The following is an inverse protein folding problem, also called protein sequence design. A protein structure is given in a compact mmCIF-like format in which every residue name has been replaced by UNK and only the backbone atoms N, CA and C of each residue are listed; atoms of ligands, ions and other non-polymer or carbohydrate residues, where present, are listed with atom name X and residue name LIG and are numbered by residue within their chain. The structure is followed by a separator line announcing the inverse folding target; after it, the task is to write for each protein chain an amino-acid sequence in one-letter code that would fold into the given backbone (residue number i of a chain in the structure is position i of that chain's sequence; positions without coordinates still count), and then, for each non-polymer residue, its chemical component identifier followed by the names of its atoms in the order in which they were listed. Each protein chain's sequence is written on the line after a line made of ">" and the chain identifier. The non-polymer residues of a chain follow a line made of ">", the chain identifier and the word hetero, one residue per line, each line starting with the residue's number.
data_IF_912782159846
#
_entry.id   IF_912782159846
#
_cell.length_a   1.000
_cell.length_b   1.000
_cell.length_c   1.000
_cell.angle_alpha   90.00
_cell.angle_beta   90.00
_cell.angle_gamma   90.00
#
_symmetry.space_group_name_H-M   'P 1'
#
loop_
_entity.id
_entity.type
_entity.pdbx_description
1 polymer ?
#
# COMPACT_ATOMS: atom_id res chain seq x y z
N UNK A 1 1.31 11.59 9.84
CA UNK A 1 0.37 9.97 9.78
C UNK A 1 -0.10 10.03 8.24
N UNK A 2 -0.75 11.84 8.27
CA UNK A 2 -1.45 11.73 7.10
C UNK A 2 -0.44 12.46 5.83
N UNK A 3 0.74 12.84 6.17
CA UNK A 3 1.35 13.53 5.21
C UNK A 3 2.19 12.21 4.60
N UNK A 4 2.54 11.12 5.00
CA UNK A 4 3.26 9.71 4.68
C UNK A 4 2.31 8.52 3.95
N UNK A 5 1.16 8.66 4.41
CA UNK A 5 0.00 7.78 4.40
C UNK A 5 -1.43 8.28 3.47
N UNK A 6 -1.23 10.13 3.01
CA UNK A 6 -2.46 10.51 2.30
C UNK A 6 -3.77 9.79 3.26
N UNK A 7 -3.54 9.52 4.53
CA UNK A 7 -4.97 8.84 5.32
C UNK A 7 -4.92 9.22 6.71
N UNK A 8 -6.36 9.32 7.21
CA UNK A 8 -6.04 9.52 8.61
C UNK A 8 -6.07 8.02 9.43
N UNK A 9 -5.30 8.42 10.64
CA UNK A 9 -4.97 7.41 11.78
C UNK A 9 -6.16 6.62 11.95
N UNK A 10 -6.26 5.59 11.87
CA UNK A 10 -7.92 4.37 12.01
C UNK A 10 -7.53 4.12 13.47
N UNK A 11 -8.51 3.85 14.32
CA UNK A 11 -8.26 2.96 15.33
C UNK A 11 -7.49 1.87 15.24
N UNK A 12 -8.21 0.86 14.21
CA UNK A 12 -7.30 -0.44 13.82
C UNK A 12 -6.09 -0.66 13.73
N UNK A 13 -5.62 0.36 13.19
CA UNK A 13 -4.33 0.58 12.55
C UNK A 13 -3.47 1.37 13.73
N UNK A 14 -4.15 2.00 14.82
CA UNK A 14 -3.45 2.18 15.98
C UNK A 14 -2.99 0.95 16.66
N UNK A 15 -4.40 0.31 17.21
CA UNK A 15 -4.03 -0.89 17.66
C UNK A 15 -3.25 -2.06 17.48
N UNK A 16 -3.21 -1.69 15.98
CA UNK A 16 -2.38 -2.69 15.06
C UNK A 16 -0.90 -2.44 15.08
N UNK A 17 -0.68 -1.56 15.36
CA UNK A 17 0.65 -0.71 15.41
C UNK A 17 1.63 -1.17 16.37
N UNK A 18 0.76 -1.90 17.63
CA UNK A 18 1.24 -2.46 18.77
C UNK A 18 1.79 -3.98 18.73
N UNK A 19 1.37 -4.37 17.28
CA UNK A 19 2.16 -5.53 17.02
C UNK A 19 2.96 -5.76 15.96
N UNK A 20 3.18 -4.36 14.98
CA UNK A 20 4.28 -4.27 14.42
C UNK A 20 5.77 -3.06 14.91
N UNK A 21 5.29 -2.88 16.14
CA UNK A 21 6.97 -2.13 16.58
C UNK A 21 7.96 -2.55 16.46
N UNK A 22 8.08 -3.51 16.28
CA UNK A 22 9.56 -4.32 15.82
C UNK A 22 10.09 -3.94 15.01
N UNK A 23 11.26 -2.91 14.63
CA UNK A 23 11.50 -2.47 13.17
C UNK A 23 10.87 -1.53 13.14
N UNK A 24 10.19 -0.81 13.58
CA UNK A 24 9.24 0.71 12.98
C UNK A 24 9.71 1.86 13.75
N UNK A 25 10.76 1.63 14.89
CA UNK A 25 10.96 3.16 15.81
C UNK A 25 11.68 3.85 15.12
N UNK A 26 12.56 3.60 14.20
CA UNK A 26 13.19 4.18 13.16
C UNK A 26 12.28 5.05 12.02
N UNK A 27 11.22 4.15 11.46
CA UNK A 27 10.23 4.59 10.38
C UNK A 27 9.70 5.98 11.43
N UNK A 28 8.80 5.45 12.61
CA UNK A 28 8.11 6.63 12.96
C UNK A 28 8.83 7.64 13.47
N UNK A 29 10.33 7.65 14.25
CA UNK A 29 11.17 8.96 14.65
C UNK A 29 11.29 9.65 13.14
N UNK A 30 11.26 9.20 12.15
CA UNK A 30 11.29 9.57 10.51
C UNK A 30 9.71 10.58 10.30
N UNK A 31 9.13 10.00 10.73
CA UNK A 31 7.69 10.85 10.15
C UNK A 31 7.54 11.95 11.14
N UNK A 32 7.94 12.18 12.41
CA UNK A 32 7.85 13.14 13.40
C UNK A 32 8.83 14.42 12.61
N UNK A 33 8.50 15.77 12.52
CA UNK A 33 9.02 16.84 12.28
C UNK A 33 9.30 18.06 13.16
N UNK A 34 10.12 19.09 13.75
CA UNK A 34 10.22 19.50 15.00
C UNK A 34 9.00 20.51 14.90
N UNK A 35 8.32 20.91 14.15
CA UNK A 35 6.95 21.50 14.19
C UNK A 35 5.32 20.93 14.25
N UNK A 36 5.77 19.30 14.16
CA UNK A 36 4.56 18.51 14.91
C UNK A 36 4.52 19.02 16.56
N UNK A 37 5.40 19.52 17.26
CA UNK A 37 5.74 20.33 18.65
C UNK A 37 4.22 21.22 19.06
N UNK A 38 4.40 21.85 17.65
CA UNK A 38 3.27 23.07 17.90
C UNK A 38 1.26 22.18 17.70
N UNK A 39 1.44 21.40 17.97
CA UNK A 39 -0.08 20.30 18.34
C UNK A 39 0.27 19.83 19.53
N UNK A 40 1.20 19.70 20.52
CA UNK A 40 0.78 19.82 21.90
C UNK A 40 1.05 20.98 22.50
N UNK A 41 1.78 21.79 21.80
CA UNK A 41 1.58 23.34 22.47
C UNK A 41 0.84 23.54 23.64
N UNK A 42 -0.63 23.52 22.90
CA UNK A 42 -1.65 24.23 24.06
C UNK A 42 -2.11 22.84 25.54
N UNK A 43 -1.88 22.26 25.25
CA UNK A 43 -1.41 21.11 26.15
C UNK A 43 -0.24 21.49 27.36
N UNK A 44 0.89 21.63 26.60
CA UNK A 44 2.40 21.73 27.53
C UNK A 44 1.75 22.91 28.11
N UNK A 45 1.27 24.36 27.55
CA UNK A 45 1.16 25.53 28.22
C UNK A 45 0.18 25.11 29.68
N UNK A 46 -1.41 25.11 29.03
CA UNK A 46 -2.19 24.64 30.48
C UNK A 46 -1.60 23.59 31.41
N UNK A 47 -1.39 22.46 31.62
CA UNK A 47 -0.54 21.86 31.79
C UNK A 47 0.47 22.47 33.14
N UNK A 48 1.28 23.62 32.17
CA UNK A 48 2.25 24.30 33.24
C UNK A 48 1.92 25.08 33.89
N UNK A 49 0.47 26.17 33.28
CA UNK A 49 -0.41 26.58 34.37
C UNK A 49 -1.02 26.55 35.37
N UNK A 50 -1.91 25.29 35.31
CA UNK A 50 -2.51 24.41 36.07
C UNK A 50 -1.25 23.96 37.08
N UNK A 51 -0.25 23.86 37.07
CA UNK A 51 0.90 22.99 37.76
C UNK A 51 1.32 24.54 38.95
N UNK A 52 1.34 25.30 37.92
CA UNK A 52 2.44 26.58 38.54
C UNK A 52 0.97 27.68 38.93
N UNK A 53 -0.25 26.63 39.47
CA UNK A 53 -1.69 27.30 39.96
C UNK A 53 -1.52 29.01 39.26
N UNK A 54 -1.62 29.11 38.34
CA UNK A 54 -1.63 30.58 37.65
C UNK A 54 -3.05 30.22 37.25
N UNK A 55 -3.67 28.87 36.89
CA UNK A 55 -5.37 28.40 36.35
C UNK A 55 -5.66 27.86 37.30
N UNK A 56 -7.15 27.44 37.74
CA UNK A 56 -7.77 26.36 38.79
C UNK A 56 -9.05 26.19 38.06
N UNK A 57 -9.50 25.01 38.78
CA UNK A 57 -10.85 24.85 37.83
C UNK A 57 -11.92 25.30 38.74
N UNK A 58 -12.80 25.99 38.01
CA UNK A 58 -13.71 26.58 38.57
C UNK A 58 -15.02 25.69 39.33
N UNK A 59 -14.76 26.05 40.47
CA UNK A 59 -15.41 25.37 41.46
C UNK A 59 -16.84 25.26 41.85
N UNK A 60 -17.60 26.42 41.15
CA UNK A 60 -19.09 26.75 41.05
C UNK A 60 -19.85 26.15 40.29
N UNK A 61 -21.11 25.48 41.03
CA UNK A 61 -22.08 24.53 40.31
C UNK A 61 -22.32 24.66 39.12
N UNK A 62 -22.23 24.16 38.05
CA UNK A 62 -22.71 24.61 36.24
C UNK A 62 -24.79 24.90 36.44
N UNK A 63 -24.89 25.78 35.96
CA UNK A 63 -26.21 25.58 36.49
C UNK A 63 -26.64 24.53 35.27
N UNK A 64 -27.64 23.53 35.65
CA UNK A 64 -28.34 22.68 35.34
C UNK A 64 -29.02 23.01 33.78
N UNK A 65 -29.74 23.63 33.54
CA UNK A 65 -30.29 24.24 32.35
C UNK A 65 -29.34 24.90 31.40
N UNK A 66 -29.08 25.40 32.10
CA UNK A 66 -27.58 25.84 30.90
C UNK A 66 -27.33 24.83 30.08
N UNK A 67 -26.36 23.78 30.90
CA UNK A 67 -25.36 22.94 30.57
C UNK A 67 -26.30 21.86 29.78
N UNK A 68 -27.86 21.62 29.91
CA UNK A 68 -28.57 20.72 28.60
C UNK A 68 -28.98 21.84 28.07
N UNK A 69 -29.35 22.84 27.98
CA UNK A 69 -29.79 23.70 26.69
C UNK A 69 -28.04 23.79 26.16
N UNK A 70 -26.95 23.67 26.28
CA UNK A 70 -25.90 23.84 25.56
C UNK A 70 -25.62 22.56 24.57
N UNK A 71 -25.68 21.67 25.53
CA UNK A 71 -25.80 20.56 25.05
C UNK A 71 -26.62 19.86 24.08
N UNK A 72 -28.19 20.17 24.16
CA UNK A 72 -28.87 20.24 23.23
C UNK A 72 -28.73 20.85 21.72
N UNK A 73 -28.46 21.93 22.08
CA UNK A 73 -27.80 23.33 21.03
C UNK A 73 -26.87 22.37 20.10
N UNK A 74 -25.46 22.00 20.69
CA UNK A 74 -24.75 21.07 20.36
C UNK A 74 -25.06 20.03 19.67
N UNK A 75 -25.85 18.59 19.93
CA UNK A 75 -26.70 17.89 19.76
C UNK A 75 -27.32 17.89 18.00
N UNK A 76 -28.04 19.35 18.13
CA UNK A 76 -28.55 19.90 16.60
C UNK A 76 -27.95 20.71 15.81
N UNK A 77 -26.89 21.21 15.80
CA UNK A 77 -25.84 21.36 15.34
C UNK A 77 -25.02 20.20 14.75
N UNK A 78 -24.82 19.16 15.53
CA UNK A 78 -23.91 18.00 14.82
C UNK A 78 -24.81 17.08 14.02
N UNK A 79 -26.10 16.79 14.12
CA UNK A 79 -27.18 16.02 13.71
C UNK A 79 -27.64 16.94 12.34
N UNK A 80 -27.74 18.08 12.29
CA UNK A 80 -27.35 19.13 10.70
C UNK A 80 -26.17 18.84 10.17
N UNK A 81 -25.11 18.63 11.07
CA UNK A 81 -23.98 18.89 10.17
C UNK A 81 -23.89 17.13 9.49
N UNK A 82 -24.18 16.23 10.42
CA UNK A 82 -24.17 14.54 9.76
C UNK A 82 -25.44 15.00 8.45
N UNK A 83 -26.78 15.16 8.02
CA UNK A 83 -27.69 15.41 7.14
C UNK A 83 -26.51 16.46 6.47
N UNK A 84 -26.18 17.37 6.46
CA UNK A 84 -25.62 18.04 5.11
C UNK A 84 -24.59 17.08 4.37
N UNK A 85 -23.86 16.40 5.51
CA UNK A 85 -22.71 15.35 5.00
C UNK A 85 -23.35 14.24 4.33
N UNK A 86 -24.57 14.26 4.59
CA UNK A 86 -25.43 12.94 4.22
C UNK A 86 -25.96 13.00 2.77
N UNK A 87 -26.13 14.14 2.87
CA UNK A 87 -26.56 14.85 1.47
C UNK A 87 -25.37 15.20 0.33
N UNK A 88 -24.31 15.61 0.50
CA UNK A 88 -23.12 15.91 0.10
C UNK A 88 -22.70 14.31 -0.72
N UNK A 89 -22.66 13.26 0.06
CA UNK A 89 -21.90 12.27 0.06
C UNK A 89 -22.64 10.88 0.99
N UNK A 90 -23.73 10.76 -0.33
CA UNK A 90 -24.77 9.75 0.35
C UNK A 90 -23.96 7.99 0.49
N UNK A 91 -24.48 7.88 2.00
CA UNK A 91 -24.16 6.39 2.55
C UNK A 91 -22.72 6.57 3.05
N UNK A 92 -22.07 7.82 3.15
CA UNK A 92 -20.64 8.30 3.90
C UNK A 92 -20.34 7.57 5.06
N UNK A 93 -21.08 7.43 5.76
CA UNK A 93 -20.33 6.38 6.93
C UNK A 93 -20.70 4.82 6.94
N UNK A 94 -21.43 4.35 5.63
CA UNK A 94 -21.83 2.97 5.75
C UNK A 94 -20.91 2.85 4.31
N UNK A 95 -20.89 3.28 3.23
CA UNK A 95 -19.92 2.93 2.39
C UNK A 95 -18.45 2.93 2.55
N UNK A 96 -17.77 3.70 3.90
CA UNK A 96 -16.34 3.05 4.31
C UNK A 96 -15.29 3.42 2.90
N UNK A 97 -15.27 4.26 1.50
CA UNK A 97 -14.62 4.03 0.78
C UNK A 97 -13.36 5.23 0.87
N UNK A 98 -13.35 6.17 2.13
CA UNK A 98 -12.59 7.31 2.34
C UNK A 98 -12.22 8.02 3.53
N UNK A 99 -11.86 8.26 4.40
CA UNK A 99 -11.57 8.60 5.83
C UNK A 99 -11.32 9.89 5.61
N UNK A 100 -11.03 10.47 4.65
CA UNK A 100 -10.55 12.06 4.15
C UNK A 100 -11.94 12.41 3.99
N UNK A 101 -13.05 11.82 3.35
CA UNK A 101 -13.94 12.88 3.09
C UNK A 101 -15.11 12.52 4.85
N UNK A 102 -14.96 11.51 5.42
CA UNK A 102 -15.39 11.41 6.84
C UNK A 102 -14.62 12.36 7.99
N UNK A 103 -13.20 12.80 7.54
CA UNK A 103 -12.99 13.79 8.44
C UNK A 103 -13.15 15.41 7.99
N UNK A 104 -13.46 15.26 6.53
CA UNK A 104 -13.90 16.69 5.90
C UNK A 104 -14.57 17.07 6.62
N UNK A 105 -15.75 16.07 6.29
CA UNK A 105 -16.93 16.35 6.86
C UNK A 105 -17.58 16.41 8.30
N UNK A 106 -16.97 15.93 9.54
CA UNK A 106 -17.03 15.46 10.74
C UNK A 106 -16.37 15.89 11.52
N UNK A 107 -15.04 15.77 10.93
CA UNK A 107 -14.28 16.58 11.96
C UNK A 107 -13.50 15.18 12.63
N UNK A 108 -11.99 15.53 13.22
CA UNK A 108 -11.46 14.39 13.58
C UNK A 108 -11.92 13.71 15.04
N UNK A 109 -12.36 14.34 15.62
CA UNK A 109 -12.91 13.60 16.95
C UNK A 109 -14.30 13.08 16.64
N UNK A 110 -15.03 13.52 15.65
CA UNK A 110 -15.96 12.53 15.22
C UNK A 110 -15.68 11.00 14.38
N UNK A 111 -14.31 11.65 13.28
CA UNK A 111 -13.89 10.26 12.66
C UNK A 111 -13.27 9.23 13.95
N UNK A 112 -12.70 9.78 14.70
CA UNK A 112 -11.81 8.75 15.97
C UNK A 112 -12.88 7.86 16.44
N UNK A 113 -14.46 8.49 16.56
CA UNK A 113 -15.65 7.82 17.46
C UNK A 113 -15.57 6.65 16.21
N UNK A 114 -16.37 7.40 15.03
CA UNK A 114 -16.61 6.25 14.09
C UNK A 114 -15.92 4.95 13.54
N UNK A 115 -14.42 5.24 13.96
CA UNK A 115 -13.56 4.44 13.47
C UNK A 115 -13.34 3.76 14.78
N UNK A 116 -13.39 4.17 16.12
CA UNK A 116 -13.60 3.17 17.39
C UNK A 116 -15.22 2.00 16.71
N UNK A 117 -15.80 2.89 16.78
CA UNK A 117 -17.60 1.78 16.26
C UNK A 117 -16.77 0.74 14.88
N UNK A 118 -16.28 1.21 14.15
CA UNK A 118 -16.41 0.28 12.85
C UNK A 118 -14.82 -0.69 13.23
N UNK A 119 -13.99 -0.61 13.98
CA UNK A 119 -12.88 -1.79 14.83
C UNK A 119 -13.72 -2.13 15.56
N UNK A 120 -14.60 -2.14 16.55
CA UNK A 120 -15.50 -2.62 16.91
C UNK A 120 -16.85 -4.03 16.68
N UNK A 121 -17.45 -2.91 15.80
CA UNK A 121 -18.17 -3.68 14.69
C UNK A 121 -17.43 -4.82 13.75
N UNK A 122 -16.08 -4.75 13.58
CA UNK A 122 -15.27 -5.50 12.18
C UNK A 122 -15.14 -7.08 13.56
N UNK A 123 -14.42 -6.73 14.62
CA UNK A 123 -13.88 -7.51 15.30
C UNK A 123 -15.19 -8.15 15.91
N UNK A 124 -16.57 -8.08 16.09
CA UNK A 124 -17.94 -8.33 16.56
C UNK A 124 -18.30 -9.61 15.50
N UNK A 125 -18.31 -9.04 14.39
CA UNK A 125 -19.10 -9.86 13.49
C UNK A 125 -17.59 -11.00 12.85
N UNK A 126 -16.29 -10.73 13.57
CA UNK A 126 -15.41 -11.69 13.43
C UNK A 126 -15.59 -12.92 14.25
N UNK A 127 -16.36 -12.55 15.46
CA UNK A 127 -16.12 -13.52 17.05
C UNK A 127 -17.64 -14.29 16.80
N UNK A 128 -18.53 -13.39 15.76
CA UNK A 128 -19.95 -14.54 16.01
C UNK A 128 -19.99 -14.53 14.52
N UNK A 129 -19.85 -15.05 13.60
CA UNK A 129 -19.51 -15.69 12.40
C UNK A 129 -19.84 -16.63 12.41
N UNK A 130 -21.10 -17.28 11.98
CA UNK A 130 -21.59 -18.31 11.83
C UNK A 130 -21.24 -19.16 10.73
N UNK A 131 -21.50 -20.71 10.44
CA UNK A 131 -21.53 -21.43 9.42
C UNK A 131 -22.93 -20.95 8.55
N UNK A 132 -24.13 -20.84 9.12
CA UNK A 132 -24.77 -20.28 7.60
C UNK A 132 -24.21 -19.05 7.16
N UNK A 133 -23.29 -18.25 7.53
CA UNK A 133 -22.81 -17.04 6.53
C UNK A 133 -21.56 -17.58 6.04
N UNK A 134 -20.79 -18.60 6.33
CA UNK A 134 -19.56 -19.16 5.87
C UNK A 134 -20.33 -20.07 4.17
N UNK A 135 -21.46 -20.74 4.72
CA UNK A 135 -22.16 -21.54 3.81
C UNK A 135 -22.84 -20.44 2.44
N UNK A 136 -23.00 -19.07 2.81
CA UNK A 136 -23.58 -18.06 1.82
C UNK A 136 -22.52 -17.63 1.21
N UNK A 137 -21.28 -17.23 1.52
CA UNK A 137 -20.05 -17.11 0.75
C UNK A 137 -19.91 -18.20 -0.15
N UNK A 138 -19.60 -19.42 0.62
CA UNK A 138 -19.07 -21.17 -0.35
C UNK A 138 -20.58 -20.63 -1.58
N UNK A 139 -21.99 -20.32 -1.17
CA UNK A 139 -22.47 -20.59 -2.48
C UNK A 139 -22.60 -19.36 -3.43
N UNK A 140 -22.01 -18.20 -2.80
CA UNK A 140 -22.10 -17.19 -3.80
C UNK A 140 -20.94 -16.96 -4.62
N UNK A 141 -19.85 -18.11 -3.87
CA UNK A 141 -18.14 -18.09 -5.10
C UNK A 141 -18.49 -19.13 -6.13
N UNK A 142 -19.19 -20.18 -5.92
CA UNK A 142 -19.76 -21.33 -6.42
C UNK A 142 -20.47 -20.44 -7.49
N UNK A 143 -21.44 -19.66 -7.74
CA UNK A 143 -22.34 -19.36 -8.13
C UNK A 143 -21.79 -18.37 -9.49
N UNK A 144 -20.67 -17.90 -8.73
CA UNK A 144 -19.95 -16.83 -9.67
C UNK A 144 -18.56 -17.60 -10.29
N UNK A 145 -18.61 -18.63 -9.85
CA UNK A 145 -16.86 -19.16 -10.43
C UNK A 145 -17.18 -18.87 -12.27
N UNK A 146 -16.04 -18.72 -12.77
CA UNK A 146 -15.43 -18.19 -13.45
C UNK A 146 -14.97 -19.87 -14.80
N UNK A 147 -15.06 -20.20 -15.51
CA UNK A 147 -14.40 -21.32 -15.77
C UNK A 147 -13.18 -20.42 -16.66
N UNK A 148 -11.59 -21.64 -16.52
CA UNK A 148 -10.87 -20.72 -17.14
C UNK A 148 -10.77 -20.84 -18.87
N UNK A 149 -10.48 -19.87 -19.34
CA UNK A 149 -10.52 -19.94 -20.96
C UNK A 149 -10.02 -20.84 -21.18
N UNK A 150 -10.57 -21.82 -22.29
CA UNK A 150 -9.41 -22.64 -22.86
C UNK A 150 -8.88 -22.70 -23.67
N UNK A 151 -8.79 -21.54 -24.57
CA UNK A 151 -7.66 -20.73 -25.78
C UNK A 151 -6.33 -20.48 -24.43
N UNK A 152 -6.51 -19.97 -23.41
CA UNK A 152 -5.18 -20.21 -22.93
C UNK A 152 -4.73 -21.13 -21.36
N UNK A 153 -5.85 -22.10 -21.13
CA UNK A 153 -5.60 -22.72 -19.85
C UNK A 153 -4.52 -23.67 -20.16
N UNK A 154 -3.53 -23.59 -19.62
CA UNK A 154 -2.11 -24.78 -19.31
C UNK A 154 -1.13 -23.98 -20.13
N UNK A 155 -1.31 -22.74 -20.90
CA UNK A 155 0.34 -22.44 -21.22
C UNK A 155 1.16 -21.98 -20.31
N UNK A 156 0.79 -21.65 -18.96
CA UNK A 156 1.77 -21.40 -17.71
C UNK A 156 2.00 -23.08 -17.10
N UNK A 157 1.32 -24.21 -17.99
CA UNK A 157 1.87 -25.39 -17.02
C UNK A 157 3.41 -25.55 -17.31
N UNK A 158 4.01 -25.63 -15.71
CA UNK A 158 5.44 -26.46 -15.39
C UNK A 158 6.64 -25.17 -15.33
N UNK A 159 5.91 -24.35 -15.97
CA UNK A 159 6.58 -22.18 -16.09
C UNK A 159 7.29 -21.78 -14.67
N UNK A 160 8.46 -21.20 -14.29
CA UNK A 160 8.52 -20.12 -13.54
C UNK A 160 7.27 -19.22 -13.42
N UNK A 161 6.80 -18.92 -12.66
CA UNK A 161 5.78 -17.48 -12.46
C UNK A 161 6.85 -16.54 -11.63
N UNK A 162 6.97 -15.61 -12.28
CA UNK A 162 7.90 -14.10 -11.83
C UNK A 162 7.37 -13.41 -11.70
N UNK A 163 6.53 -12.24 -10.68
CA UNK A 163 5.54 -11.46 -10.49
C UNK A 163 6.54 -9.81 -9.94
N UNK A 164 5.97 -8.96 -10.75
CA UNK A 164 6.79 -7.89 -10.64
C UNK A 164 6.02 -6.75 -10.33
N UNK A 165 6.08 -6.63 -8.94
CA UNK A 165 4.75 -5.69 -8.40
C UNK A 165 5.68 -3.92 -8.27
N UNK A 166 5.43 -3.35 -9.30
CA UNK A 166 5.51 -1.82 -9.69
C UNK A 166 4.92 -0.75 -8.67
N UNK A 167 6.03 -0.33 -7.95
CA UNK A 167 5.38 1.01 -6.96
C UNK A 167 4.81 2.14 -7.51
N UNK A 168 3.33 2.42 -7.17
CA UNK A 168 3.51 3.58 -7.70
C UNK A 168 2.91 3.78 -9.28
N UNK A 169 3.26 2.76 -9.83
CA UNK A 169 2.74 2.83 -11.48
C UNK A 169 1.88 3.23 -11.93
N UNK A 170 1.46 3.69 -12.80
CA UNK A 170 0.24 4.33 -13.09
C UNK A 170 0.07 3.83 -14.91
N UNK A 171 -1.54 3.35 -15.08
CA UNK A 171 -1.11 3.43 -17.13
C UNK A 171 -1.00 4.23 -17.32
N UNK A 172 -1.39 5.20 -17.16
CA UNK A 172 -0.75 6.45 -18.44
C UNK A 172 0.57 6.78 -18.87
N UNK A 173 1.53 6.03 -17.56
CA UNK A 173 2.88 6.36 -18.27
C UNK A 173 3.38 5.75 -19.29
N UNK A 174 2.61 4.79 -19.99
CA UNK A 174 2.93 3.63 -20.99
C UNK A 174 2.28 4.86 -22.41
N UNK A 175 3.51 4.65 -23.27
CA UNK A 175 3.87 5.46 -24.29
C UNK A 175 3.66 7.17 -24.01
N UNK A 176 3.45 7.17 -22.85
CA UNK A 176 3.67 9.04 -22.25
C UNK A 176 5.28 9.35 -22.55
N UNK A 177 5.23 10.56 -23.49
CA UNK A 177 6.13 11.44 -23.64
C UNK A 177 6.19 12.92 -22.94
N UNK A 178 7.27 12.58 -22.15
CA UNK A 178 7.73 14.49 -20.91
C UNK A 178 8.44 14.95 -22.13
N UNK A 179 7.43 16.28 -22.16
CA UNK A 179 7.95 17.43 -22.77
C UNK A 179 8.92 18.24 -22.46
N UNK A 180 10.26 18.54 -22.31
CA UNK A 180 10.95 19.76 -21.69
C UNK A 180 11.45 20.74 -22.65
N UNK A 181 11.53 21.78 -22.56
CA UNK A 181 12.06 23.00 -23.41
C UNK A 181 11.80 22.17 -24.71
N UNK A 182 11.16 21.72 -25.75
CA UNK A 182 10.47 21.70 -26.74
C UNK A 182 11.22 20.18 -26.99
N UNK A 183 11.85 19.28 -26.11
CA UNK A 183 12.32 17.86 -26.51
C UNK A 183 11.80 16.95 -25.80
N UNK A 184 11.48 15.93 -26.39
CA UNK A 184 10.39 14.49 -26.02
C UNK A 184 10.92 13.87 -25.94
N UNK A 185 11.11 13.40 -24.01
CA UNK A 185 11.15 12.18 -23.74
C UNK A 185 10.54 11.05 -23.30
N UNK A 186 10.14 9.99 -23.74
CA UNK A 186 10.03 8.85 -23.25
C UNK A 186 10.36 8.08 -22.29
N UNK A 187 8.82 8.08 -21.21
CA UNK A 187 9.19 8.12 -20.01
C UNK A 187 9.47 6.22 -19.41
N UNK A 188 8.83 5.48 -20.65
CA UNK A 188 9.14 3.97 -19.64
C UNK A 188 9.47 3.15 -21.25
N UNK A 189 10.45 3.58 -21.78
CA UNK A 189 11.06 3.02 -23.26
C UNK A 189 10.94 1.98 -23.08
N UNK A 190 11.27 0.52 -22.25
CA UNK A 190 10.69 -0.85 -22.37
C UNK A 190 9.63 -1.49 -22.27
N UNK A 191 8.81 -0.52 -21.29
CA UNK A 191 7.86 -1.27 -20.68
C UNK A 191 6.99 -1.09 -22.09
N UNK A 192 6.85 0.11 -22.64
CA UNK A 192 6.37 0.30 -24.18
C UNK A 192 6.56 -1.25 -24.92
N UNK A 193 8.07 -1.00 -24.90
CA UNK A 193 8.50 -2.39 -25.71
C UNK A 193 7.73 -3.65 -25.72
N UNK A 194 7.69 -3.83 -24.57
CA UNK A 194 6.64 -4.62 -23.89
C UNK A 194 5.52 -4.90 -24.25
N UNK A 195 4.51 -3.88 -23.62
CA UNK A 195 2.92 -3.51 -24.44
C UNK A 195 2.61 -3.48 -25.45
N UNK A 196 3.24 -3.37 -26.44
CA UNK A 196 3.31 -3.57 -27.92
C UNK A 196 3.63 -4.83 -28.27
N UNK A 197 4.43 -5.53 -27.99
CA UNK A 197 4.88 -6.68 -28.07
C UNK A 197 3.37 -7.61 -28.51
N UNK A 198 4.00 -8.52 -29.63
CA UNK A 198 3.02 -9.78 -29.95
C UNK A 198 3.18 -10.92 -29.09
N UNK A 199 4.30 -10.89 -27.99
CA UNK A 199 4.52 -11.82 -27.11
C UNK A 199 4.12 -11.65 -25.75
N UNK A 200 3.19 -10.25 -25.77
CA UNK A 200 2.78 -10.08 -24.17
C UNK A 200 1.13 -9.63 -24.53
N UNK A 201 0.83 -10.06 -23.13
CA UNK A 201 -1.17 -9.88 -23.15
C UNK A 201 -1.17 -8.53 -22.34
N UNK A 202 -1.35 -7.16 -22.97
CA UNK A 202 -1.13 -6.02 -22.66
C UNK A 202 -2.80 -5.90 -22.05
N UNK A 203 -3.23 -4.90 -20.90
CA UNK A 203 -4.49 -4.88 -20.71
C UNK A 203 -4.50 -3.67 -20.01
N UNK A 204 -5.34 -2.96 -20.96
CA UNK A 204 -5.62 -1.38 -20.99
C UNK A 204 -6.81 -0.98 -19.90
N UNK A 205 -7.80 -1.78 -19.17
CA UNK A 205 -8.65 -1.53 -18.52
C UNK A 205 -8.07 -1.98 -17.11
N UNK A 206 -6.74 -1.87 -16.49
CA UNK A 206 -6.77 -2.14 -15.42
C UNK A 206 -6.67 -1.39 -13.88
N UNK A 207 -7.57 -1.23 -13.43
CA UNK A 207 -8.22 -0.37 -12.76
C UNK A 207 -7.52 -0.16 -10.85
N UNK A 208 -7.51 1.01 -10.26
CA UNK A 208 -7.01 0.96 -9.19
C UNK A 208 -8.01 0.23 -8.30
N UNK A 209 -7.47 -0.15 -7.20
CA UNK A 209 -8.63 -1.51 -6.33
C UNK A 209 -8.29 -1.66 -4.65
N UNK A 210 -7.12 -0.80 -4.78
CA UNK A 210 -6.64 -0.60 -3.08
C UNK A 210 -7.50 0.58 -2.31
N UNK A 211 -7.19 0.33 -1.05
CA UNK A 211 -7.50 1.11 0.17
C UNK A 211 -6.49 1.96 0.91
N UNK A 212 -6.62 1.73 2.49
CA UNK A 212 -6.19 2.42 3.12
C UNK A 212 -4.60 1.22 3.25
N UNK A 213 -4.38 -0.18 2.58
CA UNK A 213 -3.25 -0.72 3.15
C UNK A 213 -2.75 -0.39 1.61
N UNK A 214 -3.02 0.09 0.58
CA UNK A 214 -1.83 0.73 -0.72
C UNK A 214 -0.94 -0.57 -1.01
N UNK A 215 0.10 -0.82 -0.93
CA UNK A 215 0.83 -1.71 -1.37
C UNK A 215 0.45 -2.82 -1.25
N UNK A 216 0.48 -3.32 0.31
CA UNK A 216 0.09 -3.98 0.93
C UNK A 216 -1.88 -4.78 0.53
N UNK A 217 -2.14 -3.99 0.39
CA UNK A 217 -3.91 -4.41 -0.76
C UNK A 217 -3.53 -4.83 -1.71
N UNK A 218 -2.77 -4.30 -2.56
CA UNK A 218 -2.58 -4.94 -4.24
C UNK A 218 -1.75 -6.51 -3.70
N UNK A 219 -1.01 -6.55 -3.19
CA UNK A 219 -0.69 -7.58 -2.49
C UNK A 219 -1.82 -8.29 -2.14
N UNK A 220 -2.35 -7.98 -1.40
CA UNK A 220 -3.36 -9.45 -0.96
C UNK A 220 -4.82 -9.70 -2.44
N UNK A 221 -5.18 -8.51 -2.48
CA UNK A 221 -5.56 -9.05 -4.20
C UNK A 221 -4.92 -9.90 -4.65
N UNK A 222 -4.10 -9.72 -4.91
CA UNK A 222 -3.02 -10.59 -6.08
C UNK A 222 -2.91 -12.17 -5.87
N UNK A 223 -2.49 -11.84 -4.47
CA UNK A 223 -2.55 -13.43 -4.17
C UNK A 223 -3.61 -13.86 -3.26
N UNK A 224 -4.52 -13.95 -3.13
CA UNK A 224 -5.74 -14.57 -2.87
C UNK A 224 -6.93 -14.15 -3.47
N UNK A 225 -7.23 -13.21 -4.47
CA UNK A 225 -8.03 -12.74 -5.17
C UNK A 225 -9.57 -11.78 -3.99
N UNK A 226 -8.77 -11.34 -3.01
CA UNK A 226 -9.48 -10.97 -1.76
C UNK A 226 -9.18 -8.70 -2.01
N UNK A 227 -10.39 -8.11 -1.79
CA UNK A 227 -10.04 -6.84 -2.04
C UNK A 227 -9.75 -6.71 -0.62
N UNK A 228 -8.68 -5.46 -0.58
CA UNK A 228 -8.35 -4.93 0.92
C UNK A 228 -9.35 -4.35 1.55
N UNK A 229 -9.11 -4.17 3.11
CA UNK A 229 -9.99 -4.11 4.16
C UNK A 229 -10.79 -2.85 3.92
N UNK A 230 -12.12 -2.58 4.74
CA UNK A 230 -12.57 -1.27 4.32
C UNK A 230 -11.63 -0.14 5.28
N UNK A 231 -10.78 -0.27 6.18
CA UNK A 231 -10.16 0.24 6.90
C UNK A 231 -8.54 -0.45 7.39
N UNK A 232 -7.40 0.21 7.11
CA UNK A 232 -5.99 -0.18 7.78
C UNK A 232 -5.89 -1.45 6.44
N UNK A 233 -4.99 -2.42 7.01
CA UNK A 233 -4.55 -3.33 5.96
C UNK A 233 -4.35 -4.72 6.54
N UNK A 234 -4.86 -5.31 5.89
CA UNK A 234 -5.06 -7.04 5.68
C UNK A 234 -4.10 -7.54 6.52
N UNK A 235 -2.64 -7.08 5.71
CA UNK A 235 -1.59 -7.59 6.42
C UNK A 235 -1.42 -7.27 8.03
N UNK A 236 -1.51 -6.31 8.37
CA UNK A 236 -1.25 -5.59 9.70
C UNK A 236 -2.01 -6.15 10.74
N UNK A 237 -3.30 -6.13 9.96
CA UNK A 237 -4.47 -6.66 10.94
C UNK A 237 -4.80 -8.42 11.19
N UNK A 238 -4.53 -8.86 10.13
CA UNK A 238 -4.78 -10.18 10.07
C UNK A 238 -3.74 -11.19 9.30
N UNK A 239 -2.87 -10.52 8.53
CA UNK A 239 -1.45 -11.54 7.87
C UNK A 239 -1.23 -11.95 9.00
N UNK A 240 -0.46 -12.00 10.07
CA UNK A 240 0.02 -13.08 10.76
C UNK A 240 -1.24 -13.93 11.69
N UNK A 241 -2.37 -13.85 11.65
CA UNK A 241 -2.53 -14.28 12.54
C UNK A 241 -3.83 -15.97 12.08
N UNK A 242 -3.83 -15.62 10.25
CA UNK A 242 -4.77 -16.31 9.63
C UNK A 242 -4.20 -17.26 8.40
N UNK A 243 -4.26 -18.12 8.21
CA UNK A 243 -3.53 -19.16 7.15
C UNK A 243 -4.83 -18.80 5.75
N UNK A 244 -3.50 -18.18 4.71
CA UNK A 244 -4.71 -17.90 3.34
C UNK A 244 -4.42 -18.80 2.44
N UNK A 245 -5.81 -18.84 1.70
CA UNK A 245 -5.45 -19.87 0.58
C UNK A 245 -4.71 -19.00 -0.36
N UNK A 246 -3.62 -18.75 -0.66
CA UNK A 246 -3.12 -18.01 -1.43
C UNK A 246 -2.08 -18.21 -2.92
N UNK A 247 -1.40 -18.18 -3.73
CA UNK A 247 -0.97 -18.34 -4.81
C UNK A 247 0.02 -19.14 -4.52
N UNK A 248 0.97 -19.11 -3.52
CA UNK A 248 2.16 -19.88 -3.36
C UNK A 248 1.80 -21.39 -2.39
N UNK A 249 0.59 -21.09 -1.84
CA UNK A 249 0.16 -22.27 -1.04
C UNK A 249 -0.38 -23.14 -2.17
N UNK A 250 -1.57 -22.87 -2.95
CA UNK A 250 -2.45 -23.27 -4.23
C UNK A 250 -1.15 -24.14 -5.27
N UNK A 251 0.01 -23.07 -5.73
CA UNK A 251 0.63 -23.81 -6.34
C UNK A 251 1.94 -24.95 -6.20
N UNK A 252 2.20 -24.76 -4.65
CA UNK A 252 3.48 -25.61 -3.48
C UNK A 252 2.16 -27.21 -3.44
N UNK A 253 1.06 -27.14 -3.35
CA UNK A 253 0.26 -28.07 -3.08
C UNK A 253 -0.06 -29.13 -4.56
N UNK A 254 -0.10 -28.06 -5.71
CA UNK A 254 -0.48 -29.11 -6.72
C UNK A 254 -0.09 -29.12 -7.97
N UNK A 255 1.46 -28.49 -7.39
CA UNK A 255 2.61 -28.86 -8.61
C UNK A 255 3.80 -28.50 -7.58
N UNK A 256 3.88 -28.53 -6.66
CA UNK A 256 5.42 -28.52 -6.01
C UNK A 256 6.22 -27.07 -6.71
N UNK A 257 5.71 -26.10 -6.41
CA UNK A 257 6.35 -24.57 -6.86
C UNK A 257 7.14 -24.25 -5.52
N UNK A 258 8.57 -24.03 -5.61
CA UNK A 258 9.21 -23.32 -4.27
C UNK A 258 9.17 -21.74 -4.60
N UNK A 259 8.69 -21.30 -4.29
CA UNK A 259 8.67 -19.27 -3.73
C UNK A 259 9.36 -19.08 -2.94
N UNK A 260 9.17 -17.62 -3.06
CA UNK A 260 10.37 -16.34 -2.58
C UNK A 260 9.67 -15.25 -2.81
N UNK A 261 9.96 -13.96 -1.98
CA UNK A 261 9.59 -13.27 -2.26
C UNK A 261 11.09 -11.77 -2.32
N UNK A 262 11.29 -10.78 -2.77
CA UNK A 262 12.35 -10.25 -2.73
C UNK A 262 11.85 -8.64 -2.50
N UNK A 263 12.37 -8.40 -1.41
CA UNK A 263 11.46 -6.86 -1.23
C UNK A 263 13.18 -5.92 -0.95
N UNK A 264 13.60 -5.07 -0.91
CA UNK A 264 14.74 -4.11 -0.84
C UNK A 264 14.49 -3.00 0.42
N UNK A 265 13.54 -3.15 1.35
CA UNK A 265 12.79 -2.67 2.34
C UNK A 265 13.17 -3.41 3.83
N UNK A 266 12.99 -3.33 4.73
CA UNK A 266 12.94 -4.50 5.86
C UNK A 266 11.51 -4.63 6.33
N UNK A 267 11.73 -6.22 6.77
CA UNK A 267 10.75 -7.24 6.62
C UNK A 267 9.20 -6.92 7.51
N UNK A 268 9.90 -6.15 8.39
CA UNK A 268 8.49 -5.86 9.58
C UNK A 268 8.00 -4.51 8.75
N UNK A 269 8.39 -4.27 7.96
CA UNK A 269 7.27 -2.72 7.06
C UNK A 269 6.03 -3.49 6.59
N UNK A 270 4.59 -3.26 6.86
CA UNK A 270 3.25 -3.70 6.54
C UNK A 270 3.11 -5.33 6.94
N UNK A 271 4.03 -5.64 8.28
CA UNK A 271 4.26 -6.78 8.87
C UNK A 271 4.04 -7.96 8.03
N UNK A 272 5.00 -8.15 6.69
CA UNK A 272 5.13 -8.83 5.51
C UNK A 272 6.00 -10.03 6.00
N UNK A 273 6.76 -9.94 7.23
CA UNK A 273 7.38 -11.02 7.45
C UNK A 273 6.84 -12.18 8.19
N UNK A 274 5.49 -11.75 8.53
CA UNK A 274 4.24 -12.86 9.13
C UNK A 274 3.84 -13.00 8.07
N UNK A 275 2.69 -12.14 7.08
CA UNK A 275 2.42 -12.20 6.35
C UNK A 275 2.57 -13.42 5.19
N UNK A 276 3.80 -13.21 5.01
CA UNK A 276 4.46 -13.62 3.99
C UNK A 276 4.18 -15.68 4.73
N UNK A 277 4.25 -15.88 5.64
CA UNK A 277 3.84 -17.36 6.82
C UNK A 277 2.74 -17.23 6.03
N UNK A 278 2.00 -16.72 6.30
CA UNK A 278 0.56 -17.25 6.71
C UNK A 278 0.40 -17.19 5.09
N UNK A 279 0.50 -16.60 3.59
CA UNK A 279 0.11 -16.59 2.15
C UNK A 279 1.26 -18.04 1.57
N UNK A 280 1.87 -19.04 2.38
CA UNK A 280 2.61 -19.83 2.19
C UNK A 280 3.98 -19.80 1.28
N UNK A 281 4.47 -18.48 1.35
CA UNK A 281 5.57 -18.49 0.81
C UNK A 281 6.98 -19.14 1.80
N UNK A 282 8.07 -19.88 0.79
CA UNK A 282 9.01 -20.44 1.41
C UNK A 282 10.05 -19.96 2.26
N UNK A 283 10.34 -18.82 1.17
CA UNK A 283 11.31 -17.16 1.26
C UNK A 283 10.74 -16.23 1.34
N UNK A 284 11.40 -15.39 2.25
CA UNK A 284 11.25 -13.91 2.02
C UNK A 284 12.54 -13.27 2.49
N UNK A 285 13.16 -12.56 1.15
CA UNK A 285 14.64 -12.24 1.19
C UNK A 285 14.04 -10.59 0.89
N UNK A 286 14.83 -10.00 2.06
CA UNK A 286 14.18 -8.62 2.45
C UNK A 286 15.72 -7.94 2.58
N UNK A 287 15.66 -6.30 2.88
CA UNK A 287 16.72 -5.97 2.80
C UNK A 287 17.95 -6.43 3.61
N UNK A 288 17.80 -7.60 4.59
CA UNK A 288 18.77 -7.80 5.37
C UNK A 288 19.60 -8.99 4.84
N UNK A 289 19.31 -9.89 3.41
CA UNK A 289 19.85 -10.38 2.78
C UNK A 289 20.46 -10.25 1.71
N UNK A 290 20.10 -8.36 1.59
CA UNK A 290 21.01 -7.47 0.40
C UNK A 290 22.04 -6.87 0.73
N UNK A 291 22.93 -6.21 -0.02
CA UNK A 291 23.62 -5.17 0.18
C UNK A 291 23.24 -3.73 1.46
N UNK A 292 24.59 -3.73 2.24
CA UNK A 292 24.00 -2.70 2.95
C UNK A 292 23.83 -1.33 2.60
N UNK A 293 22.78 -1.09 2.62
CA UNK A 293 22.14 0.30 2.31
C UNK A 293 22.80 1.50 2.72
N UNK A 294 23.34 2.48 1.75
CA UNK A 294 23.88 3.73 1.99
C UNK A 294 23.56 4.83 1.10
N UNK A 295 23.93 5.95 0.81
CA UNK A 295 23.27 6.81 0.16
C UNK A 295 23.29 6.84 -1.11
N UNK A 296 24.03 5.92 -1.54
CA UNK A 296 24.27 6.23 -3.16
C UNK A 296 23.63 5.01 -3.73
N UNK A 297 23.16 3.74 -2.86
CA UNK A 297 22.34 2.43 -3.51
C UNK A 297 20.79 2.89 -2.52
N UNK A 298 20.26 3.27 -1.83
CA UNK A 298 19.39 3.34 -1.32
C UNK A 298 18.67 4.93 -1.34
N UNK A 299 17.27 5.12 -0.27
CA UNK A 299 16.58 6.15 -0.08
C UNK A 299 16.20 5.92 1.19
N UNK A 300 14.81 6.61 1.46
CA UNK A 300 14.39 6.31 2.52
C UNK A 300 13.41 5.06 2.98
N UNK A 301 13.23 4.37 1.72
CA UNK A 301 12.34 3.38 1.64
C UNK A 301 12.73 2.32 1.50
N UNK A 302 14.38 2.07 1.28
CA UNK A 302 15.18 0.65 1.14
C UNK A 302 15.97 1.02 -0.10
N UNK A 303 16.95 -0.46 -0.37
CA UNK A 303 17.66 -0.14 -1.58
C UNK A 303 16.96 -0.09 -2.59
N UNK A 304 17.65 1.03 -3.72
CA UNK A 304 17.13 0.95 -5.55
C UNK A 304 16.89 0.17 -6.22
N UNK A 305 15.97 -0.14 -6.56
CA UNK A 305 15.47 -1.55 -7.24
C UNK A 305 16.57 -2.06 -8.56
N UNK A 306 17.38 -1.31 -9.44
CA UNK A 306 18.64 -2.00 -9.71
C UNK A 306 19.57 -2.83 -8.81
N UNK A 307 19.79 -2.50 -7.87
CA UNK A 307 20.59 -3.20 -6.73
C UNK A 307 19.76 -4.37 -6.22
N UNK A 308 18.47 -3.72 -5.41
CA UNK A 308 17.38 -5.22 -5.32
C UNK A 308 17.37 -6.33 -6.03
N UNK A 309 17.18 -6.04 -7.61
CA UNK A 309 17.58 -7.18 -8.51
C UNK A 309 18.26 -7.44 -8.64
N UNK A 310 19.42 -7.33 -8.73
CA UNK A 310 21.25 -7.72 -8.78
C UNK A 310 21.36 -8.53 -7.79
N UNK A 311 20.94 -8.03 -6.39
CA UNK A 311 21.46 -8.53 -5.69
C UNK A 311 20.41 -10.26 -5.26
N UNK A 312 19.28 -10.04 -5.88
CA UNK A 312 18.37 -11.22 -5.47
C UNK A 312 18.77 -12.39 -6.80
N UNK A 313 20.04 -12.15 -7.51
CA UNK A 313 20.38 -13.21 -8.59
C UNK A 313 20.49 -14.20 -7.73
N UNK A 314 21.45 -13.97 -7.06
CA UNK A 314 22.37 -15.19 -6.20
C UNK A 314 21.13 -15.92 -5.47
N UNK A 315 20.01 -15.14 -4.89
CA UNK A 315 19.02 -16.31 -4.34
C UNK A 315 18.24 -17.26 -5.33
N UNK A 316 17.98 -16.20 -6.76
CA UNK A 316 16.89 -16.57 -7.76
C UNK A 316 17.51 -18.03 -8.28
N UNK A 317 18.78 -17.87 -8.52
CA UNK A 317 19.57 -19.02 -9.41
C UNK A 317 19.69 -20.40 -8.77
N UNK A 318 19.45 -20.22 -7.06
CA UNK A 318 19.32 -21.01 -6.55
C UNK A 318 18.32 -22.04 -6.39
N UNK A 319 16.76 -21.23 -6.63
CA UNK A 319 15.30 -21.51 -6.26
C UNK A 319 15.55 -23.22 -7.34
N UNK A 320 14.35 -23.75 -6.37
CA UNK A 320 13.95 -25.08 -7.34
C UNK A 320 13.40 -24.97 -8.25
N UNK A 321 13.17 -24.64 -8.96
CA UNK A 321 12.22 -24.98 -10.44
C UNK A 321 11.05 -25.91 -10.44
N UNK A 322 10.14 -25.64 -10.81
CA UNK A 322 9.32 -24.76 -10.96
C UNK A 322 9.43 -23.32 -9.82
N UNK A 323 9.41 -22.48 -10.13
CA UNK A 323 9.29 -21.49 -8.70
C UNK A 323 8.06 -20.15 -9.09
N UNK A 324 7.49 -20.06 -8.22
CA UNK A 324 6.53 -18.68 -7.90
C UNK A 324 7.64 -17.52 -7.26
N UNK A 325 7.63 -16.42 -7.70
CA UNK A 325 8.91 -15.55 -6.97
C UNK A 325 8.23 -13.91 -7.47
N UNK A 326 7.90 -13.39 -6.15
CA UNK A 326 7.92 -12.09 -6.27
C UNK A 326 8.50 -11.01 -5.48
N UNK A 327 8.58 -9.83 -6.78
CA UNK A 327 9.97 -8.94 -6.19
C UNK A 327 8.65 -7.73 -6.53
N UNK A 328 8.70 -6.63 -5.49
CA UNK A 328 8.44 -5.97 -4.68
C UNK A 328 9.19 -4.54 -5.12
N UNK A 329 9.16 -3.73 -5.88
CA UNK A 329 9.58 -2.67 -6.34
C UNK A 329 9.78 -0.98 -5.41
N UNK A 330 10.75 0.11 -5.29
CA UNK A 330 10.38 0.95 -4.52
C UNK A 330 11.20 1.74 -4.81
N UNK A 331 11.32 2.39 -6.04
CA UNK A 331 12.21 3.45 -6.46
C UNK A 331 11.15 4.48 -7.17
N UNK A 332 10.32 4.10 -7.17
CA UNK A 332 8.99 4.91 -7.71
C UNK A 332 8.01 5.22 -6.49
N UNK A 333 8.37 5.41 -5.33
CA UNK A 333 7.71 5.67 -4.62
C UNK A 333 8.10 7.31 -4.07
N UNK A 334 6.54 7.76 -3.28
CA UNK A 334 6.51 8.72 -2.88
C UNK A 334 7.32 9.68 -1.55
N UNK A 335 8.33 10.32 -1.75
CA UNK A 335 7.69 11.76 -2.80
C UNK A 335 8.37 12.11 -3.96
N UNK A 336 9.17 10.91 -4.41
CA UNK A 336 9.53 10.59 -6.22
C UNK A 336 11.35 11.80 -6.02
N UNK A 337 11.86 11.56 -5.10
CA UNK A 337 12.87 13.02 -4.89
C UNK A 337 14.05 12.18 -4.29
N UNK A 338 14.33 10.95 -3.87
CA UNK A 338 15.22 10.35 -4.18
C UNK A 338 16.20 9.93 -4.78
N UNK A 339 15.38 10.05 -6.06
CA UNK A 339 16.77 10.24 -7.22
C UNK A 339 16.83 10.95 -8.07
N UNK A 340 17.77 11.89 -7.48
CA UNK A 340 18.24 13.16 -8.19
C UNK A 340 18.25 13.26 -9.95
N UNK A 341 18.32 13.82 -10.71
CA UNK A 341 18.15 13.69 -12.27
C UNK A 341 19.80 12.84 -12.54
N UNK A 342 20.65 13.26 -11.48
CA UNK A 342 22.09 12.56 -12.01
C UNK A 342 22.15 10.57 -11.92
N UNK A 343 21.37 10.35 -11.26
CA UNK A 343 21.53 8.91 -11.01
C UNK A 343 20.28 8.16 -12.18
N UNK A 344 19.48 9.01 -12.49
CA UNK A 344 18.88 8.64 -13.77
C UNK A 344 19.08 8.63 -14.93
N UNK A 345 19.79 9.50 -15.29
CA UNK A 345 20.04 10.63 -16.13
C UNK A 345 18.48 10.87 -17.24
N UNK A 346 17.96 11.02 -16.27
CA UNK A 346 16.24 11.55 -16.92
C UNK A 346 15.85 12.89 -16.13
N UNK A 347 15.40 13.53 -17.55
CA UNK A 347 15.66 15.11 -16.58
C UNK A 347 13.93 15.45 -16.17
N UNK A 348 13.80 16.06 -15.06
CA UNK A 348 12.69 16.42 -13.82
C UNK A 348 11.95 17.09 -14.67
N UNK A 349 10.51 16.80 -14.68
CA UNK A 349 9.67 17.72 -15.23
C UNK A 349 9.83 18.77 -14.29
N UNK A 350 9.14 19.99 -15.57
CA UNK A 350 9.50 21.81 -14.93
C UNK A 350 7.33 22.25 -14.75
N UNK A 351 7.01 21.56 -13.51
CA UNK A 351 6.11 22.30 -13.08
C UNK A 351 6.29 22.51 -11.63
N UNK A 352 5.08 23.27 -11.16
CA UNK A 352 4.91 24.00 -9.86
C UNK A 352 5.33 23.10 -8.53
N UNK A 353 4.61 21.34 -8.88
CA UNK A 353 4.68 20.48 -7.96
C UNK A 353 5.87 19.98 -7.94
N UNK A 354 6.74 19.66 -6.66
CA UNK A 354 8.05 19.19 -7.04
C UNK A 354 8.06 17.60 -6.88
N UNK A 355 6.88 17.16 -6.15
CA UNK A 355 6.42 15.90 -6.21
C UNK A 355 6.08 14.93 -7.98
N UNK A 356 5.45 15.95 -8.79
CA UNK A 356 5.46 15.55 -10.12
C UNK A 356 6.45 15.46 -11.06
N UNK A 357 7.69 16.42 -10.49
CA UNK A 357 8.51 16.93 -11.10
C UNK A 357 9.50 15.58 -11.02
N UNK A 358 9.90 15.12 -9.38
CA UNK A 358 10.34 13.51 -9.57
C UNK A 358 9.89 12.28 -9.92
N UNK A 359 8.20 12.36 -9.94
CA UNK A 359 7.62 11.21 -10.79
C UNK A 359 7.99 10.65 -11.62
N UNK A 360 8.46 11.24 -12.95
CA UNK A 360 8.81 11.05 -14.35
C UNK A 360 10.21 10.15 -14.27
N UNK A 361 10.99 10.96 -13.63
CA UNK A 361 12.35 10.29 -13.53
C UNK A 361 12.39 9.29 -12.53
N UNK A 362 11.79 8.80 -11.43
CA UNK A 362 11.59 7.55 -10.85
C UNK A 362 10.92 6.44 -11.48
N UNK A 363 9.76 7.03 -12.33
CA UNK A 363 9.42 5.57 -13.40
C UNK A 363 10.25 5.03 -14.57
N UNK A 364 10.83 6.10 -15.01
CA UNK A 364 12.25 6.38 -16.00
C UNK A 364 13.19 5.16 -15.51
N UNK A 365 14.00 5.27 -14.31
CA UNK A 365 14.34 4.12 -13.53
C UNK A 365 14.13 3.19 -13.21
N UNK A 366 12.57 3.01 -12.96
CA UNK A 366 12.14 1.65 -12.89
C UNK A 366 12.12 1.01 -13.76
N UNK A 367 11.80 1.49 -15.24
CA UNK A 367 11.96 0.84 -16.46
C UNK A 367 13.17 0.43 -16.96
N UNK A 368 14.30 1.19 -16.50
CA UNK A 368 15.73 0.59 -16.77
C UNK A 368 15.80 -0.33 -15.57
N UNK A 369 15.58 -0.49 -14.51
CA UNK A 369 16.00 -1.78 -13.52
C UNK A 369 15.12 -2.53 -14.11
N UNK A 370 14.19 -2.51 -14.53
CA UNK A 370 12.99 -3.72 -14.93
C UNK A 370 14.02 -4.31 -16.02
N UNK A 371 14.56 -3.67 -17.42
CA UNK A 371 15.11 -3.72 -18.29
C UNK A 371 16.00 -4.78 -18.18
N UNK A 372 16.88 -4.27 -16.70
CA UNK A 372 18.24 -4.52 -16.85
C UNK A 372 18.09 -6.08 -16.23
N UNK A 373 17.07 -6.38 -15.21
CA UNK A 373 16.64 -7.46 -14.71
C UNK A 373 16.20 -8.65 -16.15
N UNK A 374 15.03 -7.77 -17.18
CA UNK A 374 15.05 -8.73 -18.06
C UNK A 374 15.88 -9.43 -18.83
N UNK A 375 17.23 -8.52 -19.17
CA UNK A 375 18.53 -8.92 -20.17
C UNK A 375 19.14 -9.93 -19.04
N UNK A 376 19.26 -10.11 -17.75
CA UNK A 376 19.48 -11.38 -16.91
C UNK A 376 18.39 -12.62 -17.30
N UNK A 377 17.24 -12.60 -17.03
CA UNK A 377 16.48 -13.15 -17.40
C UNK A 377 17.02 -13.72 -18.54
N UNK A 378 16.87 -13.21 -20.28
CA UNK A 378 17.60 -13.88 -20.96
C UNK A 378 19.07 -14.28 -21.02
N UNK A 379 19.83 -13.86 -20.72
CA UNK A 379 21.01 -14.31 -20.62
C UNK A 379 21.42 -15.65 -19.90
N UNK A 380 20.76 -15.86 -18.72
CA UNK A 380 20.87 -16.91 -18.03
C UNK A 380 19.63 -18.28 -18.47
N UNK A 381 18.93 -17.93 -19.55
CA UNK A 381 17.89 -18.56 -19.95
C UNK A 381 16.45 -18.71 -19.33
N UNK A 382 16.22 -18.27 -18.01
CA UNK A 382 14.98 -18.41 -17.83
C UNK A 382 13.55 -17.19 -18.02
N UNK A 383 14.33 -16.51 -18.63
CA UNK A 383 13.12 -15.94 -19.57
C UNK A 383 12.32 -16.60 -20.62
N UNK A 384 13.36 -17.82 -21.28
CA UNK A 384 12.12 -18.89 -21.70
C UNK A 384 11.36 -19.82 -21.07
N UNK A 385 11.59 -20.08 -19.47
CA UNK A 385 10.96 -21.13 -19.08
C UNK A 385 9.85 -19.86 -17.94
N UNK A 386 9.86 -19.10 -17.74
CA UNK A 386 9.15 -18.10 -17.45
C UNK A 386 7.92 -17.64 -18.22
N UNK A 387 6.79 -17.29 -16.97
CA UNK A 387 5.75 -16.23 -17.44
C UNK A 387 5.99 -15.18 -16.30
N UNK A 388 5.84 -14.23 -17.27
CA UNK A 388 6.71 -12.83 -16.45
C UNK A 388 5.36 -11.91 -15.91
N UNK A 389 4.31 -11.59 -14.59
CA UNK A 389 3.85 -10.46 -14.81
C UNK A 389 3.59 -9.48 -13.62
N UNK A 390 3.40 -8.73 -15.13
CA UNK A 390 3.29 -7.15 -14.49
C UNK A 390 2.40 -5.88 -13.84
N UNK A 391 2.37 -5.67 -12.67
CA UNK A 391 1.47 -5.02 -12.41
C UNK A 391 1.54 -3.42 -11.74
N UNK A 392 1.03 -2.42 -11.40
CA UNK A 392 1.54 -0.91 -10.58
C UNK A 392 0.48 -1.82 -9.65
N UNK A 393 0.70 -1.26 -8.37
CA UNK A 393 0.23 -1.78 -7.19
C UNK A 393 -1.32 -0.49 -6.52
N UNK A 394 -0.55 0.84 -7.17
CA UNK A 394 -1.53 2.16 -6.71
C UNK A 394 -1.23 3.27 -7.47
N UNK A 395 -2.31 4.12 -7.52
CA UNK A 395 -1.63 5.53 -7.53
C UNK A 395 -0.29 6.27 -6.97
N UNK A 396 0.25 6.38 -7.64
CA UNK A 396 1.63 7.67 -7.65
C UNK A 396 1.22 8.92 -7.44
N UNK A 397 0.60 9.85 -8.29
CA UNK A 397 -0.22 10.93 -8.32
C UNK A 397 -1.66 10.88 -8.12
N UNK A 398 -1.88 11.52 -7.22
CA UNK A 398 -3.39 11.89 -6.92
C UNK A 398 -3.93 12.46 -7.85
N UNK A 399 -5.57 12.80 -8.18
CA UNK A 399 -6.15 13.34 -9.22
C UNK A 399 -6.36 14.93 -9.13
N UNK A 400 -5.94 15.19 -7.64
CA UNK A 400 -5.90 16.52 -7.44
C UNK A 400 -4.87 17.10 -7.94
N UNK A 401 -3.57 16.98 -7.89
CA UNK A 401 -2.50 17.45 -8.45
C UNK A 401 -2.16 17.74 -9.91
#
# INVERSE_FOLDING_TARGET
>A
YFREFSDFLTVSAALASSKTSAGLGASALNLLRPWDAIYILDYVILITLFSLKKLSFDQRSFNKRASFAISALSGLLFSVNLFMAEIDRPELLTRGFSNIYVVRALGLPAFSAYSANQTYQTQKVRSEATASEFNTVKKYVKEHYAAPNPKYYGLAKGKNVIVLHLESFQQFLIDYKLNIDGKQYEVTPFLNSLYHSKETFAFSNFFHQVKAGKTSDAETLMETSLFGLNQGSFFVQYGGDNTQQAAPHILKDTNNYSSAVFHGNIGTFWNRNNAYKQLGYQHFFDQSYMSKMTKDNSFQYGLNDKVMFADSIKYLEHMQQPFYTKFITVSNHYPYQSLDGDDTGFPLAKTEDKTINGYFATANYLDAAIKDFFDYLKASGLYKNSIIVMYGDHYGIANSR
#
